data_IF_462312081220
#
_entry.id   IF_462312081220
#
_cell.length_a   1.000
_cell.length_b   1.000
_cell.length_c   1.000
_cell.angle_alpha   90.00
_cell.angle_beta   90.00
_cell.angle_gamma   90.00
#
_symmetry.space_group_name_H-M   'P 1'
#
loop_
_entity.id
_entity.type
_entity.pdbx_description
1 polymer ?
2 non-polymer ?
3 water ?
#
# COMPACT_ATOMS: atom_id res chain seq x y z
N UNK A 1 4.55 3.60 31.23
CA UNK A 1 5.92 3.06 31.55
C UNK A 1 6.93 4.04 30.94
N UNK A 2 7.70 4.73 31.80
CA UNK A 2 8.69 5.68 31.25
C UNK A 2 9.91 5.07 30.59
N UNK A 3 10.14 3.76 30.74
CA UNK A 3 11.40 3.15 30.31
C UNK A 3 11.42 2.58 28.89
N UNK A 4 10.28 2.58 28.18
CA UNK A 4 10.30 2.14 26.80
C UNK A 4 11.16 3.09 26.00
N UNK A 5 11.78 2.56 24.95
CA UNK A 5 12.74 3.34 24.24
C UNK A 5 12.03 4.43 23.44
N UNK A 6 10.97 4.04 22.72
CA UNK A 6 10.18 4.93 21.88
C UNK A 6 8.73 5.07 22.35
N UNK A 7 8.24 6.30 22.32
CA UNK A 7 6.87 6.65 22.72
C UNK A 7 6.24 7.54 21.66
N UNK A 8 4.92 7.52 21.58
CA UNK A 8 4.19 8.48 20.81
C UNK A 8 4.08 9.79 21.59
N UNK A 9 4.46 10.88 20.97
CA UNK A 9 4.27 12.21 21.54
C UNK A 9 2.79 12.51 21.71
N UNK A 10 2.38 13.11 22.81
CA UNK A 10 0.95 13.49 22.86
C UNK A 10 0.53 14.36 21.67
N UNK A 11 -0.63 14.05 21.08
CA UNK A 11 -1.17 14.91 20.01
C UNK A 11 -1.50 16.31 20.56
N UNK A 12 -1.10 17.36 19.85
CA UNK A 12 -1.47 18.70 20.29
C UNK A 12 -2.85 19.20 19.86
N UNK A 13 -3.73 18.29 19.39
CA UNK A 13 -5.09 18.63 19.00
C UNK A 13 -5.94 17.36 19.21
N UNK A 14 -7.25 17.56 19.24
CA UNK A 14 -8.21 16.46 19.28
C UNK A 14 -8.34 15.73 17.97
N UNK A 15 -8.80 14.49 18.03
CA UNK A 15 -8.94 13.69 16.83
C UNK A 15 -9.90 14.35 15.82
N UNK A 16 -10.89 15.12 16.28
CA UNK A 16 -11.82 15.77 15.38
C UNK A 16 -11.41 17.20 15.01
N UNK A 17 -10.18 17.57 15.33
CA UNK A 17 -9.75 18.95 15.10
C UNK A 17 -9.42 19.28 13.64
N UNK A 18 -9.16 18.25 12.84
CA UNK A 18 -8.61 18.42 11.47
C UNK A 18 -9.64 18.14 10.41
N UNK A 19 -10.93 18.31 10.72
CA UNK A 19 -12.01 17.93 9.81
C UNK A 19 -12.11 18.80 8.58
N UNK A 20 -11.35 19.89 8.54
CA UNK A 20 -11.16 20.60 7.30
C UNK A 20 -10.54 19.75 6.20
N UNK A 21 -9.83 18.68 6.59
CA UNK A 21 -9.24 17.78 5.63
C UNK A 21 -9.31 16.26 5.95
N UNK A 22 -9.29 15.92 7.24
CA UNK A 22 -9.17 14.52 7.68
C UNK A 22 -10.28 14.24 8.69
N UNK A 23 -11.05 13.18 8.44
CA UNK A 23 -12.12 12.79 9.33
C UNK A 23 -11.61 12.34 10.70
N UNK A 24 -12.47 12.48 11.72
CA UNK A 24 -12.09 12.12 13.09
C UNK A 24 -11.80 10.65 13.26
N UNK A 25 -12.60 9.78 12.65
CA UNK A 25 -12.41 8.34 12.76
C UNK A 25 -11.03 7.95 12.25
N UNK A 26 -10.61 8.50 11.12
CA UNK A 26 -9.30 8.24 10.57
C UNK A 26 -8.26 8.73 11.52
N UNK A 27 -8.38 9.94 12.03
CA UNK A 27 -7.36 10.39 12.96
C UNK A 27 -7.19 9.44 14.13
N UNK A 28 -8.29 8.97 14.68
CA UNK A 28 -8.24 8.10 15.86
C UNK A 28 -7.61 6.74 15.49
N UNK A 29 -8.06 6.14 14.41
CA UNK A 29 -7.53 4.78 14.05
C UNK A 29 -6.10 4.93 13.62
N UNK A 30 -5.81 5.95 12.82
CA UNK A 30 -4.49 6.11 12.27
C UNK A 30 -3.44 6.29 13.42
N UNK A 31 -3.78 7.11 14.41
CA UNK A 31 -2.91 7.35 15.56
C UNK A 31 -2.89 6.19 16.54
N UNK A 32 -4.05 5.67 16.94
CA UNK A 32 -4.13 4.74 18.07
C UNK A 32 -3.97 3.28 17.64
N UNK A 33 -4.07 3.00 16.34
CA UNK A 33 -3.93 1.62 15.85
C UNK A 33 -2.69 1.52 14.96
N UNK A 34 -2.71 2.13 13.78
CA UNK A 34 -1.58 2.00 12.89
C UNK A 34 -0.29 2.51 13.56
N UNK A 35 -0.26 3.79 13.93
CA UNK A 35 0.94 4.39 14.42
C UNK A 35 1.38 3.83 15.75
N UNK A 36 0.44 3.57 16.64
CA UNK A 36 0.77 2.94 17.93
C UNK A 36 1.39 1.55 17.72
N UNK A 37 0.97 0.84 16.69
CA UNK A 37 1.50 -0.49 16.38
C UNK A 37 2.94 -0.38 15.92
N UNK A 38 3.27 0.63 15.11
CA UNK A 38 4.66 0.81 14.70
C UNK A 38 5.56 1.11 15.91
N UNK A 39 5.09 1.89 16.86
CA UNK A 39 5.91 2.22 18.01
C UNK A 39 6.15 0.96 18.83
N UNK A 40 5.09 0.21 19.12
CA UNK A 40 5.21 -0.99 19.96
C UNK A 40 6.09 -2.04 19.27
N UNK A 41 5.92 -2.22 17.97
CA UNK A 41 6.72 -3.19 17.24
C UNK A 41 8.15 -2.75 17.07
N UNK A 42 8.42 -1.46 17.04
CA UNK A 42 9.78 -0.94 17.03
C UNK A 42 10.47 -1.27 18.34
N UNK A 43 9.81 -1.01 19.46
CA UNK A 43 10.41 -1.32 20.76
C UNK A 43 10.76 -2.81 20.85
N UNK A 44 9.87 -3.67 20.35
CA UNK A 44 10.15 -5.08 20.36
C UNK A 44 11.31 -5.46 19.41
N UNK A 45 11.30 -4.90 18.22
CA UNK A 45 12.31 -5.26 17.21
C UNK A 45 13.70 -4.87 17.57
N UNK A 46 13.87 -3.75 18.26
CA UNK A 46 15.22 -3.32 18.68
C UNK A 46 15.77 -3.97 19.94
N UNK A 47 14.88 -4.59 20.71
CA UNK A 47 15.23 -5.14 21.99
C UNK A 47 16.29 -6.20 21.78
N UNK A 48 17.34 -6.11 22.58
CA UNK A 48 18.46 -7.04 22.49
C UNK A 48 19.37 -6.91 21.29
N UNK A 49 19.30 -5.81 20.56
CA UNK A 49 20.13 -5.56 19.38
C UNK A 49 20.95 -4.30 19.63
N UNK A 50 21.88 -3.98 18.72
CA UNK A 50 22.62 -2.73 18.88
C UNK A 50 21.82 -1.47 18.67
N UNK A 51 20.60 -1.60 18.16
CA UNK A 51 19.70 -0.44 18.03
C UNK A 51 19.02 -0.06 19.34
N UNK A 52 19.13 -0.92 20.36
CA UNK A 52 18.30 -0.80 21.55
C UNK A 52 18.37 0.56 22.25
N UNK A 53 19.54 1.20 22.27
CA UNK A 53 19.65 2.54 22.90
C UNK A 53 19.96 3.66 21.90
N UNK A 54 19.75 3.39 20.61
CA UNK A 54 20.08 4.40 19.60
C UNK A 54 18.90 5.35 19.38
N UNK A 55 19.20 6.56 18.95
CA UNK A 55 18.15 7.51 18.55
C UNK A 55 17.49 7.01 17.29
N UNK A 56 16.29 7.48 17.03
CA UNK A 56 15.57 7.06 15.85
C UNK A 56 16.37 7.46 14.57
N UNK A 57 16.96 8.66 14.58
CA UNK A 57 17.74 9.09 13.44
C UNK A 57 18.92 8.16 13.20
N UNK A 58 19.60 7.73 14.26
CA UNK A 58 20.75 6.85 14.10
C UNK A 58 20.35 5.45 13.64
N UNK A 59 19.22 4.95 14.13
CA UNK A 59 18.72 3.68 13.65
C UNK A 59 18.43 3.76 12.15
N UNK A 60 17.75 4.83 11.73
CA UNK A 60 17.45 4.95 10.30
C UNK A 60 18.74 5.05 9.48
N UNK A 61 19.73 5.82 9.98
CA UNK A 61 20.98 6.03 9.24
C UNK A 61 21.78 4.76 8.99
N UNK A 62 21.54 3.74 9.83
CA UNK A 62 22.21 2.45 9.72
C UNK A 62 21.22 1.32 9.54
N UNK A 63 20.04 1.63 8.98
CA UNK A 63 18.95 0.69 9.06
C UNK A 63 19.20 -0.66 8.40
N UNK A 64 20.00 -0.70 7.36
CA UNK A 64 20.33 -1.93 6.64
C UNK A 64 21.11 -2.94 7.48
N UNK A 65 21.63 -2.49 8.62
CA UNK A 65 22.32 -3.41 9.52
C UNK A 65 21.35 -4.26 10.32
N UNK A 66 20.08 -3.90 10.33
CA UNK A 66 19.08 -4.48 11.22
C UNK A 66 18.08 -5.31 10.43
N UNK A 67 17.16 -5.95 11.16
CA UNK A 67 16.13 -6.73 10.53
C UNK A 67 15.11 -5.89 9.78
N UNK A 68 14.31 -6.56 8.97
CA UNK A 68 13.24 -5.88 8.26
C UNK A 68 12.21 -5.30 9.25
N UNK A 69 12.02 -6.00 10.36
CA UNK A 69 11.13 -5.44 11.39
C UNK A 69 11.60 -4.13 11.96
N UNK A 70 12.90 -4.00 12.21
CA UNK A 70 13.43 -2.70 12.61
C UNK A 70 13.18 -1.67 11.52
N UNK A 71 13.51 -2.00 10.25
CA UNK A 71 13.31 -1.04 9.18
C UNK A 71 11.88 -0.52 9.08
N UNK A 72 10.92 -1.46 9.03
CA UNK A 72 9.58 -1.10 8.75
C UNK A 72 8.95 -0.35 9.91
N UNK A 73 9.29 -0.71 11.13
CA UNK A 73 8.74 -0.05 12.30
C UNK A 73 9.46 1.23 12.74
N UNK A 74 10.78 1.26 12.52
CA UNK A 74 11.52 2.52 12.69
C UNK A 74 10.96 3.55 11.70
N UNK A 75 10.85 3.14 10.43
CA UNK A 75 10.25 4.08 9.43
C UNK A 75 8.87 4.49 9.89
N UNK A 76 8.04 3.50 10.24
CA UNK A 76 6.65 3.81 10.62
C UNK A 76 6.53 4.78 11.76
N UNK A 77 7.33 4.57 12.80
CA UNK A 77 7.28 5.45 13.95
C UNK A 77 7.76 6.86 13.62
N UNK A 78 8.93 6.96 12.98
CA UNK A 78 9.47 8.23 12.60
C UNK A 78 8.47 9.01 11.74
N UNK A 79 7.95 8.32 10.71
CA UNK A 79 7.14 9.01 9.71
C UNK A 79 5.88 9.53 10.32
N UNK A 80 5.20 8.72 11.13
CA UNK A 80 3.93 9.14 11.71
C UNK A 80 4.14 10.22 12.75
N UNK A 81 5.19 10.11 13.59
CA UNK A 81 5.47 11.15 14.55
C UNK A 81 5.66 12.52 13.85
N UNK A 82 6.43 12.50 12.76
CA UNK A 82 6.62 13.72 11.99
C UNK A 82 5.28 14.23 11.44
N UNK A 83 4.51 13.30 10.86
CA UNK A 83 3.19 13.64 10.24
C UNK A 83 2.31 14.33 11.26
N UNK A 84 2.14 13.81 12.47
CA UNK A 84 1.26 14.52 13.39
C UNK A 84 1.71 15.93 13.72
N UNK A 85 3.03 16.12 13.77
CA UNK A 85 3.59 17.41 14.16
C UNK A 85 3.38 18.50 13.08
N UNK A 86 3.18 18.06 11.83
CA UNK A 86 3.02 19.02 10.72
C UNK A 86 1.58 19.21 10.28
N UNK A 87 0.65 18.75 11.11
CA UNK A 87 -0.77 19.07 10.97
C UNK A 87 -1.21 20.05 12.06
N UNK A 88 -2.17 20.89 11.75
CA UNK A 88 -2.73 21.83 12.73
C UNK A 88 -4.16 22.24 12.40
N UNK A 89 -5.01 22.46 13.41
CA UNK A 89 -6.35 23.02 13.19
C UNK A 89 -6.37 24.51 12.93
N UNK A 90 -5.25 25.16 13.17
CA UNK A 90 -5.19 26.59 13.02
C UNK A 90 -4.84 27.00 11.63
N UNK A 91 -5.80 27.66 10.99
CA UNK A 91 -5.75 28.02 9.58
C UNK A 91 -4.76 29.16 9.39
N UNK A 92 -4.16 29.15 8.21
CA UNK A 92 -3.39 30.29 7.73
C UNK A 92 -1.92 30.40 8.16
N UNK A 93 -1.32 29.32 8.63
CA UNK A 93 0.12 29.33 8.83
C UNK A 93 0.79 29.52 7.48
N UNK A 94 2.04 29.97 7.52
CA UNK A 94 2.82 30.14 6.31
C UNK A 94 4.28 29.92 6.59
N UNK A 95 5.04 29.64 5.52
CA UNK A 95 6.48 29.44 5.73
C UNK A 95 7.14 30.67 6.33
N UNK A 96 8.15 30.42 7.14
CA UNK A 96 9.05 31.46 7.60
C UNK A 96 9.62 32.23 6.41
N UNK A 97 10.19 33.41 6.71
CA UNK A 97 10.81 34.20 5.63
C UNK A 97 11.88 33.37 4.94
N UNK A 98 12.72 32.69 5.72
CA UNK A 98 13.84 31.94 5.12
C UNK A 98 13.31 30.74 4.31
N UNK A 99 12.34 30.01 4.81
CA UNK A 99 11.83 28.93 4.04
C UNK A 99 11.12 29.41 2.77
N UNK A 100 10.31 30.47 2.91
CA UNK A 100 9.63 31.02 1.73
C UNK A 100 10.60 31.40 0.64
N UNK A 101 11.68 32.10 1.04
CA UNK A 101 12.67 32.50 0.06
C UNK A 101 13.26 31.28 -0.65
N UNK A 102 13.63 30.25 0.10
CA UNK A 102 14.14 29.02 -0.46
C UNK A 102 13.14 28.33 -1.38
N UNK A 103 11.88 28.26 -0.98
CA UNK A 103 10.83 27.65 -1.83
C UNK A 103 10.73 28.42 -3.14
N UNK A 104 10.71 29.75 -3.05
CA UNK A 104 10.53 30.57 -4.27
C UNK A 104 11.70 30.38 -5.23
N UNK A 105 12.91 30.36 -4.68
CA UNK A 105 14.10 30.25 -5.52
C UNK A 105 14.22 28.85 -6.13
N UNK A 106 13.69 27.85 -5.45
CA UNK A 106 13.88 26.46 -5.88
C UNK A 106 12.75 25.95 -6.75
N UNK A 107 11.53 26.37 -6.44
CA UNK A 107 10.35 25.92 -7.14
C UNK A 107 9.57 27.01 -7.86
N UNK A 108 9.73 28.25 -7.42
CA UNK A 108 9.04 29.40 -8.03
C UNK A 108 8.06 30.13 -7.13
N UNK A 109 7.33 29.33 -6.34
CA UNK A 109 6.26 29.82 -5.50
C UNK A 109 5.81 28.68 -4.60
N UNK A 110 4.99 29.05 -3.62
CA UNK A 110 4.40 28.03 -2.75
C UNK A 110 3.43 27.13 -3.54
N UNK A 111 2.66 27.73 -4.44
CA UNK A 111 1.79 26.94 -5.31
C UNK A 111 2.58 25.91 -6.11
N UNK A 112 3.69 26.32 -6.70
CA UNK A 112 4.51 25.42 -7.49
C UNK A 112 5.05 24.27 -6.63
N UNK A 113 5.47 24.56 -5.40
CA UNK A 113 5.88 23.49 -4.50
C UNK A 113 4.76 22.50 -4.22
N UNK A 114 3.58 23.04 -3.93
CA UNK A 114 2.46 22.14 -3.64
C UNK A 114 2.16 21.27 -4.83
N UNK A 115 2.19 21.83 -6.04
CA UNK A 115 1.96 21.05 -7.26
C UNK A 115 2.97 19.89 -7.38
N UNK A 116 4.23 20.16 -7.06
CA UNK A 116 5.25 19.12 -7.15
C UNK A 116 5.05 18.04 -6.12
N UNK A 117 4.70 18.43 -4.89
CA UNK A 117 4.41 17.45 -3.84
C UNK A 117 3.16 16.61 -4.20
N UNK A 118 2.13 17.28 -4.67
CA UNK A 118 0.92 16.60 -5.10
C UNK A 118 1.22 15.58 -6.17
N UNK A 119 2.05 15.97 -7.14
CA UNK A 119 2.40 15.05 -8.23
C UNK A 119 3.22 13.85 -7.73
N UNK A 120 4.15 14.11 -6.83
CA UNK A 120 4.95 13.01 -6.24
C UNK A 120 4.07 12.06 -5.46
N UNK A 121 3.12 12.62 -4.72
CA UNK A 121 2.21 11.78 -3.98
C UNK A 121 1.33 10.96 -4.86
N UNK A 122 0.82 11.56 -5.91
CA UNK A 122 0.00 10.81 -6.86
C UNK A 122 0.75 9.72 -7.57
N UNK A 123 2.04 9.95 -7.84
CA UNK A 123 2.83 9.01 -8.60
C UNK A 123 3.38 7.83 -7.80
N UNK A 124 3.23 7.86 -6.47
CA UNK A 124 3.71 6.81 -5.63
C UNK A 124 2.75 5.60 -5.73
N UNK A 125 3.15 4.56 -6.43
CA UNK A 125 2.28 3.41 -6.69
C UNK A 125 2.33 2.51 -5.50
N UNK A 126 1.17 2.11 -4.99
CA UNK A 126 1.07 1.34 -3.75
C UNK A 126 1.11 2.24 -2.53
N UNK A 127 1.64 1.76 -1.42
CA UNK A 127 1.73 2.49 -0.16
C UNK A 127 2.98 3.35 -0.12
N UNK A 128 2.93 4.48 0.53
CA UNK A 128 4.13 5.28 0.71
C UNK A 128 3.91 6.68 1.22
N UNK A 129 4.90 7.54 1.03
CA UNK A 129 4.97 8.87 1.53
C UNK A 129 5.51 9.81 0.51
N UNK A 130 4.99 11.04 0.48
CA UNK A 130 5.61 12.17 -0.23
C UNK A 130 6.38 13.06 0.75
N UNK A 131 7.52 13.57 0.29
CA UNK A 131 8.44 14.32 1.17
C UNK A 131 8.92 15.62 0.57
N UNK A 132 9.17 16.57 1.45
CA UNK A 132 10.02 17.72 1.19
C UNK A 132 11.19 17.57 2.15
N UNK A 133 12.38 17.51 1.57
CA UNK A 133 13.60 17.31 2.31
C UNK A 133 14.60 18.44 2.08
N UNK A 134 15.57 18.54 2.98
CA UNK A 134 16.75 19.36 2.80
C UNK A 134 17.89 18.42 2.54
N UNK A 135 18.51 18.52 1.35
CA UNK A 135 19.63 17.65 0.99
C UNK A 135 20.91 18.09 1.68
N UNK A 136 21.96 17.33 1.41
CA UNK A 136 23.24 17.60 2.02
C UNK A 136 23.95 18.84 1.45
N UNK A 137 23.40 19.38 0.39
CA UNK A 137 23.79 20.73 -0.05
C UNK A 137 22.99 21.89 0.54
N UNK A 138 22.05 21.63 1.45
CA UNK A 138 21.13 22.66 1.98
C UNK A 138 19.99 22.94 1.01
N UNK A 139 19.85 22.12 -0.02
CA UNK A 139 18.86 22.39 -1.09
C UNK A 139 17.56 21.63 -0.83
N UNK A 140 16.44 22.28 -1.11
CA UNK A 140 15.14 21.62 -1.03
C UNK A 140 14.89 20.70 -2.19
N UNK A 141 14.30 19.54 -1.87
CA UNK A 141 13.94 18.51 -2.81
C UNK A 141 12.69 17.80 -2.46
N UNK A 142 11.89 17.49 -3.48
CA UNK A 142 10.66 16.71 -3.35
C UNK A 142 10.92 15.29 -3.77
N UNK A 143 10.50 14.33 -2.94
CA UNK A 143 10.69 12.92 -3.25
C UNK A 143 9.48 12.11 -2.77
N UNK A 144 9.46 10.83 -3.14
CA UNK A 144 8.55 9.90 -2.49
C UNK A 144 9.30 8.63 -2.17
N UNK A 145 8.71 7.89 -1.22
CA UNK A 145 9.23 6.58 -0.78
C UNK A 145 8.15 5.54 -0.63
N UNK A 146 8.51 4.26 -0.78
CA UNK A 146 7.55 3.18 -0.60
C UNK A 146 7.37 2.82 0.86
N UNK A 147 6.20 2.33 1.19
CA UNK A 147 5.89 1.69 2.46
C UNK A 147 6.24 2.64 3.59
N UNK A 148 7.05 2.25 4.56
CA UNK A 148 7.50 3.14 5.60
C UNK A 148 8.94 3.62 5.45
N UNK A 149 9.51 3.42 4.27
CA UNK A 149 10.83 3.89 4.06
C UNK A 149 10.84 5.41 4.05
N UNK A 150 11.99 6.01 4.31
CA UNK A 150 12.10 7.47 4.37
C UNK A 150 13.48 7.95 3.95
N UNK A 151 13.65 9.27 3.75
CA UNK A 151 14.89 9.80 3.22
C UNK A 151 16.08 9.81 4.19
N UNK A 152 15.88 9.39 5.43
CA UNK A 152 16.99 9.23 6.38
C UNK A 152 17.64 7.83 6.27
N UNK A 153 16.97 6.88 5.63
CA UNK A 153 17.48 5.51 5.60
C UNK A 153 18.69 5.37 4.73
N UNK A 154 19.63 4.54 5.18
CA UNK A 154 20.94 4.41 4.56
C UNK A 154 20.92 4.12 3.09
N UNK A 155 20.01 3.30 2.65
CA UNK A 155 20.03 2.81 1.28
C UNK A 155 19.18 3.71 0.36
N UNK A 156 18.36 4.62 0.92
CA UNK A 156 17.44 5.48 0.14
C UNK A 156 18.33 6.31 -0.81
N UNK A 157 17.94 6.41 -2.08
CA UNK A 157 18.79 7.09 -3.04
C UNK A 157 18.77 8.62 -2.85
N UNK A 158 17.58 9.18 -2.75
CA UNK A 158 17.42 10.62 -2.50
C UNK A 158 17.37 10.93 -1.01
N UNK A 159 18.54 11.11 -0.43
CA UNK A 159 18.71 11.32 1.02
C UNK A 159 18.61 12.77 1.43
N UNK A 160 18.02 13.01 2.59
CA UNK A 160 18.05 14.32 3.17
C UNK A 160 17.21 14.34 4.42
N UNK A 161 17.15 15.49 5.08
CA UNK A 161 16.34 15.66 6.30
C UNK A 161 14.92 16.04 5.95
N UNK A 162 13.96 15.20 6.30
CA UNK A 162 12.55 15.54 6.01
C UNK A 162 12.08 16.74 6.84
N UNK A 163 11.45 17.70 6.18
CA UNK A 163 10.78 18.79 6.89
C UNK A 163 9.25 18.77 6.79
N UNK A 164 8.79 17.97 5.84
CA UNK A 164 7.37 17.74 5.59
C UNK A 164 7.21 16.37 4.96
N UNK A 165 6.28 15.59 5.50
CA UNK A 165 5.89 14.32 4.88
C UNK A 165 4.39 14.21 4.86
N UNK A 166 3.83 13.66 3.78
CA UNK A 166 2.40 13.40 3.66
C UNK A 166 2.20 11.91 3.38
N UNK A 167 1.43 11.30 4.23
CA UNK A 167 1.12 9.87 4.18
C UNK A 167 0.18 9.58 3.02
N UNK A 168 0.58 8.75 2.06
CA UNK A 168 -0.32 8.31 0.97
C UNK A 168 -0.61 6.81 1.01
N UNK A 169 -0.39 6.16 2.16
CA UNK A 169 -1.08 4.87 2.41
C UNK A 169 -2.58 5.14 2.30
N UNK A 170 -3.28 4.14 1.75
CA UNK A 170 -4.73 4.23 1.64
C UNK A 170 -5.39 4.40 2.97
N UNK A 171 -4.86 3.85 4.06
CA UNK A 171 -5.47 4.12 5.36
C UNK A 171 -5.52 5.60 5.76
N UNK A 172 -4.68 6.43 5.18
CA UNK A 172 -4.63 7.85 5.53
C UNK A 172 -5.82 8.63 4.95
N UNK A 173 -6.48 8.09 3.91
CA UNK A 173 -7.49 8.87 3.21
C UNK A 173 -8.72 8.08 2.76
N UNK A 174 -8.79 6.77 2.96
CA UNK A 174 -9.84 6.00 2.29
C UNK A 174 -11.22 6.27 2.88
N UNK A 175 -11.34 6.44 4.19
CA UNK A 175 -12.66 6.64 4.78
C UNK A 175 -13.39 7.84 4.20
N UNK A 176 -12.64 8.92 3.99
CA UNK A 176 -13.27 10.16 3.49
C UNK A 176 -13.22 10.29 1.99
N UNK A 177 -12.11 9.87 1.39
CA UNK A 177 -11.82 10.14 -0.03
C UNK A 177 -11.90 8.90 -0.95
N UNK A 178 -11.91 7.71 -0.37
CA UNK A 178 -11.83 6.47 -1.11
C UNK A 178 -10.69 6.57 -2.12
N UNK A 179 -10.94 6.30 -3.40
CA UNK A 179 -9.89 6.23 -4.41
C UNK A 179 -9.32 7.60 -4.74
N UNK A 180 -9.93 8.68 -4.27
CA UNK A 180 -9.60 10.06 -4.70
C UNK A 180 -8.40 10.64 -3.95
N UNK A 181 -7.26 9.95 -4.07
CA UNK A 181 -6.03 10.44 -3.47
C UNK A 181 -5.69 11.88 -3.88
N UNK A 182 -5.95 12.25 -5.12
CA UNK A 182 -5.62 13.59 -5.53
C UNK A 182 -6.44 14.64 -4.78
N UNK A 183 -7.68 14.34 -4.44
CA UNK A 183 -8.50 15.27 -3.65
C UNK A 183 -8.00 15.36 -2.21
N UNK A 184 -7.57 14.25 -1.65
CA UNK A 184 -6.91 14.28 -0.34
C UNK A 184 -5.68 15.19 -0.36
N UNK A 185 -4.84 15.01 -1.36
CA UNK A 185 -3.59 15.82 -1.50
C UNK A 185 -3.93 17.30 -1.64
N UNK A 186 -4.94 17.61 -2.45
CA UNK A 186 -5.34 19.01 -2.62
C UNK A 186 -5.79 19.62 -1.30
N UNK A 187 -6.59 18.85 -0.57
CA UNK A 187 -7.25 19.39 0.61
C UNK A 187 -6.33 19.43 1.85
N UNK A 188 -5.37 18.52 1.94
CA UNK A 188 -4.56 18.45 3.16
C UNK A 188 -3.76 19.72 3.42
N UNK A 189 -3.46 20.49 2.36
CA UNK A 189 -2.75 21.74 2.52
C UNK A 189 -3.46 22.69 3.50
N UNK A 190 -4.77 22.55 3.66
CA UNK A 190 -5.51 23.41 4.55
C UNK A 190 -5.16 23.16 6.04
N UNK A 191 -4.57 22.01 6.33
CA UNK A 191 -4.19 21.68 7.72
C UNK A 191 -2.69 21.50 7.88
N UNK A 192 -1.86 21.82 6.87
CA UNK A 192 -0.41 21.72 7.04
C UNK A 192 0.09 22.87 7.94
N UNK A 193 0.90 22.52 8.93
CA UNK A 193 1.44 23.47 9.90
C UNK A 193 2.78 23.95 9.42
N UNK A 194 2.76 25.07 8.72
CA UNK A 194 4.00 25.59 8.11
C UNK A 194 4.91 26.15 9.20
N UNK A 195 4.43 26.44 10.40
CA UNK A 195 5.36 26.87 11.49
C UNK A 195 6.27 25.69 11.89
N UNK A 196 5.69 24.50 11.97
CA UNK A 196 6.49 23.31 12.28
C UNK A 196 7.43 22.98 11.13
N UNK A 197 6.94 23.01 9.90
CA UNK A 197 7.80 22.76 8.73
C UNK A 197 8.98 23.73 8.75
N UNK A 198 8.72 24.99 9.07
CA UNK A 198 9.77 26.01 9.15
C UNK A 198 10.75 25.77 10.26
N UNK A 199 10.26 25.34 11.42
CA UNK A 199 11.18 25.01 12.51
C UNK A 199 12.06 23.82 12.13
N UNK A 200 11.50 22.83 11.44
CA UNK A 200 12.32 21.71 10.99
C UNK A 200 13.36 22.13 9.97
N UNK A 201 13.00 23.07 9.10
CA UNK A 201 13.93 23.59 8.12
C UNK A 201 15.07 24.31 8.83
N UNK A 202 14.78 25.14 9.82
CA UNK A 202 15.80 25.85 10.60
C UNK A 202 16.78 24.85 11.20
N UNK A 203 16.30 23.79 11.78
CA UNK A 203 17.19 22.79 12.40
C UNK A 203 18.00 22.02 11.37
N UNK A 204 17.40 21.72 10.22
CA UNK A 204 18.09 20.96 9.18
C UNK A 204 19.30 21.73 8.63
N UNK A 205 19.19 23.04 8.57
CA UNK A 205 20.26 23.89 8.09
C UNK A 205 21.39 24.13 9.13
N UNK A 206 21.09 23.85 10.39
CA UNK A 206 22.09 24.01 11.45
C UNK A 206 22.92 22.74 11.55
N UNK B 1 -16.23 -0.73 -27.62
CA UNK B 1 -15.15 -0.76 -28.67
C UNK B 1 -14.53 -2.14 -28.68
N UNK B 2 -14.75 -2.91 -29.77
CA UNK B 2 -14.23 -4.28 -29.69
C UNK B 2 -12.69 -4.40 -29.83
N UNK B 3 -12.03 -3.32 -30.24
CA UNK B 3 -10.64 -3.42 -30.66
C UNK B 3 -9.61 -3.09 -29.56
N UNK B 4 -10.04 -2.62 -28.41
CA UNK B 4 -9.10 -2.45 -27.32
C UNK B 4 -8.47 -3.80 -26.96
N UNK B 5 -7.22 -3.78 -26.52
CA UNK B 5 -6.54 -5.04 -26.21
C UNK B 5 -7.13 -5.71 -24.98
N UNK B 6 -7.38 -4.94 -23.94
CA UNK B 6 -7.93 -5.42 -22.68
C UNK B 6 -9.22 -4.76 -22.26
N UNK B 7 -10.13 -5.58 -21.76
CA UNK B 7 -11.43 -5.11 -21.26
C UNK B 7 -11.71 -5.70 -19.91
N UNK B 8 -12.45 -4.98 -19.10
CA UNK B 8 -12.93 -5.50 -17.87
C UNK B 8 -14.12 -6.40 -18.08
N UNK B 9 -14.20 -7.44 -17.29
CA UNK B 9 -15.33 -8.29 -17.18
C UNK B 9 -16.27 -7.66 -16.08
N UNK B 10 -17.54 -7.43 -16.41
CA UNK B 10 -18.50 -7.01 -15.41
C UNK B 10 -18.59 -8.06 -14.33
N UNK B 11 -18.89 -7.64 -13.12
CA UNK B 11 -19.08 -8.62 -12.07
C UNK B 11 -20.22 -9.61 -12.47
N UNK B 12 -20.06 -10.94 -12.17
CA UNK B 12 -21.11 -11.94 -12.42
C UNK B 12 -22.11 -12.06 -11.25
N UNK B 13 -22.27 -10.97 -10.53
CA UNK B 13 -23.14 -10.82 -9.38
C UNK B 13 -23.35 -9.30 -9.11
N UNK B 14 -24.30 -8.98 -8.26
CA UNK B 14 -24.61 -7.61 -7.87
C UNK B 14 -23.51 -7.08 -6.96
N UNK B 15 -23.37 -5.76 -6.93
CA UNK B 15 -22.37 -5.19 -6.04
C UNK B 15 -22.56 -5.52 -4.60
N UNK B 16 -23.82 -5.67 -4.18
CA UNK B 16 -24.18 -6.04 -2.80
C UNK B 16 -24.30 -7.52 -2.54
N UNK B 17 -23.91 -8.35 -3.51
CA UNK B 17 -24.06 -9.81 -3.36
C UNK B 17 -23.14 -10.42 -2.34
N UNK B 18 -22.06 -9.72 -2.03
CA UNK B 18 -20.99 -10.27 -1.19
C UNK B 18 -21.00 -9.69 0.23
N UNK B 19 -22.12 -9.08 0.63
CA UNK B 19 -22.24 -8.32 1.90
C UNK B 19 -22.05 -9.16 3.17
N UNK B 20 -22.03 -10.48 3.05
CA UNK B 20 -21.53 -11.32 4.11
C UNK B 20 -20.09 -11.01 4.50
N UNK B 21 -19.30 -10.53 3.56
CA UNK B 21 -17.90 -10.29 3.80
C UNK B 21 -17.42 -8.92 3.33
N UNK B 22 -17.95 -8.45 2.20
CA UNK B 22 -17.45 -7.22 1.56
C UNK B 22 -18.63 -6.28 1.28
N UNK B 23 -18.50 -5.03 1.72
CA UNK B 23 -19.53 -4.00 1.50
C UNK B 23 -19.73 -3.70 0.04
N UNK B 24 -20.96 -3.35 -0.33
CA UNK B 24 -21.33 -2.96 -1.69
C UNK B 24 -20.57 -1.73 -2.18
N UNK B 25 -20.39 -0.73 -1.33
CA UNK B 25 -19.68 0.49 -1.78
C UNK B 25 -18.27 0.13 -2.21
N UNK B 26 -17.57 -0.68 -1.42
CA UNK B 26 -16.24 -1.15 -1.81
C UNK B 26 -16.28 -1.92 -3.13
N UNK B 27 -17.20 -2.86 -3.29
CA UNK B 27 -17.24 -3.58 -4.56
C UNK B 27 -17.38 -2.63 -5.73
N UNK B 28 -18.26 -1.63 -5.59
CA UNK B 28 -18.46 -0.64 -6.70
C UNK B 28 -17.21 0.19 -6.98
N UNK B 29 -16.59 0.75 -5.95
CA UNK B 29 -15.39 1.57 -6.18
C UNK B 29 -14.24 0.70 -6.65
N UNK B 30 -14.11 -0.45 -6.07
CA UNK B 30 -13.00 -1.32 -6.38
C UNK B 30 -13.05 -1.77 -7.85
N UNK B 31 -14.23 -2.11 -8.37
CA UNK B 31 -14.37 -2.53 -9.72
C UNK B 31 -14.39 -1.31 -10.67
N UNK B 32 -15.14 -0.25 -10.36
CA UNK B 32 -15.37 0.84 -11.32
C UNK B 32 -14.31 1.93 -11.33
N UNK B 33 -13.51 1.99 -10.28
CA UNK B 33 -12.47 3.02 -10.16
C UNK B 33 -11.09 2.36 -10.22
N UNK B 34 -10.71 1.60 -9.19
CA UNK B 34 -9.35 1.05 -9.15
C UNK B 34 -9.12 0.10 -10.32
N UNK B 35 -9.97 -0.90 -10.47
CA UNK B 35 -9.68 -1.92 -11.48
C UNK B 35 -9.92 -1.37 -12.89
N UNK B 36 -10.94 -0.53 -13.10
CA UNK B 36 -11.12 0.12 -14.39
C UNK B 36 -9.92 0.94 -14.77
N UNK B 37 -9.29 1.59 -13.78
CA UNK B 37 -8.12 2.38 -14.11
C UNK B 37 -6.94 1.54 -14.55
N UNK B 38 -6.75 0.39 -13.90
CA UNK B 38 -5.67 -0.49 -14.31
C UNK B 38 -5.89 -0.94 -15.78
N UNK B 39 -7.11 -1.28 -16.17
CA UNK B 39 -7.35 -1.74 -17.54
C UNK B 39 -7.06 -0.63 -18.56
N UNK B 40 -7.58 0.57 -18.27
CA UNK B 40 -7.37 1.71 -19.15
C UNK B 40 -5.90 2.06 -19.30
N UNK B 41 -5.20 2.05 -18.15
CA UNK B 41 -3.80 2.46 -18.19
C UNK B 41 -2.93 1.38 -18.78
N UNK B 42 -3.35 0.13 -18.67
CA UNK B 42 -2.69 -0.96 -19.37
C UNK B 42 -2.77 -0.78 -20.88
N UNK B 43 -3.97 -0.51 -21.38
CA UNK B 43 -4.12 -0.36 -22.81
C UNK B 43 -3.25 0.80 -23.34
N UNK B 44 -3.18 1.88 -22.59
CA UNK B 44 -2.34 3.03 -22.96
C UNK B 44 -0.86 2.70 -22.90
N UNK B 45 -0.44 2.00 -21.86
CA UNK B 45 0.98 1.73 -21.61
C UNK B 45 1.60 0.82 -22.67
N UNK B 46 0.86 -0.16 -23.17
CA UNK B 46 1.41 -1.09 -24.13
C UNK B 46 1.30 -0.63 -25.55
N UNK B 47 0.48 0.39 -25.80
CA UNK B 47 0.31 0.90 -27.14
C UNK B 47 1.62 1.35 -27.75
N UNK B 48 1.83 0.96 -28.99
CA UNK B 48 3.06 1.27 -29.70
C UNK B 48 4.34 0.62 -29.14
N UNK B 49 4.17 -0.44 -28.37
CA UNK B 49 5.29 -1.22 -27.79
C UNK B 49 5.15 -2.67 -28.25
N UNK B 50 6.18 -3.50 -27.98
CA UNK B 50 6.08 -4.90 -28.35
C UNK B 50 5.02 -5.65 -27.54
N UNK B 51 4.64 -5.11 -26.37
CA UNK B 51 3.58 -5.73 -25.58
C UNK B 51 2.21 -5.57 -26.25
N UNK B 52 2.12 -4.71 -27.25
CA UNK B 52 0.84 -4.32 -27.79
C UNK B 52 0.00 -5.48 -28.25
N UNK B 53 0.59 -6.51 -28.85
CA UNK B 53 -0.25 -7.62 -29.28
C UNK B 53 -0.07 -8.90 -28.47
N UNK B 54 0.56 -8.79 -27.30
CA UNK B 54 0.86 -9.98 -26.46
C UNK B 54 -0.31 -10.28 -25.53
N UNK B 55 -0.50 -11.56 -25.19
CA UNK B 55 -1.53 -11.92 -24.24
C UNK B 55 -1.09 -11.44 -22.88
N UNK B 56 -2.02 -11.35 -21.94
CA UNK B 56 -1.67 -10.86 -20.62
C UNK B 56 -0.63 -11.79 -19.98
N UNK B 57 -0.79 -13.10 -20.13
CA UNK B 57 0.19 -14.00 -19.53
C UNK B 57 1.58 -13.79 -20.13
N UNK B 58 1.64 -13.48 -21.41
CA UNK B 58 2.95 -13.29 -22.05
C UNK B 58 3.57 -11.97 -21.70
N UNK B 59 2.75 -10.94 -21.51
CA UNK B 59 3.23 -9.68 -21.03
C UNK B 59 3.86 -9.88 -19.66
N UNK B 60 3.13 -10.55 -18.76
CA UNK B 60 3.65 -10.75 -17.44
C UNK B 60 4.94 -11.57 -17.42
N UNK B 61 5.00 -12.60 -18.25
CA UNK B 61 6.21 -13.46 -18.32
C UNK B 61 7.44 -12.75 -18.80
N UNK B 62 7.31 -11.55 -19.39
CA UNK B 62 8.48 -10.75 -19.79
C UNK B 62 8.46 -9.37 -19.21
N UNK B 63 7.82 -9.20 -18.05
CA UNK B 63 7.39 -7.89 -17.67
C UNK B 63 8.58 -7.01 -17.34
N UNK B 64 9.69 -7.64 -16.93
CA UNK B 64 10.93 -6.89 -16.67
C UNK B 64 11.45 -6.07 -17.89
N UNK B 65 11.01 -6.44 -19.09
CA UNK B 65 11.40 -5.76 -20.33
C UNK B 65 10.62 -4.51 -20.66
N UNK B 66 9.58 -4.24 -19.87
CA UNK B 66 8.67 -3.13 -20.16
C UNK B 66 8.74 -2.09 -19.05
N UNK B 67 8.05 -0.98 -19.26
CA UNK B 67 8.02 0.10 -18.30
C UNK B 67 7.29 -0.28 -17.02
N UNK B 68 7.50 0.51 -15.99
CA UNK B 68 6.72 0.38 -14.79
C UNK B 68 5.25 0.50 -15.05
N UNK B 69 4.78 1.40 -15.93
CA UNK B 69 3.37 1.52 -16.23
C UNK B 69 2.82 0.23 -16.80
N UNK B 70 3.59 -0.45 -17.64
CA UNK B 70 3.14 -1.78 -18.11
C UNK B 70 3.09 -2.77 -16.96
N UNK B 71 4.14 -2.86 -16.14
CA UNK B 71 4.17 -3.81 -15.06
C UNK B 71 3.03 -3.62 -14.07
N UNK B 72 2.83 -2.37 -13.65
CA UNK B 72 1.87 -2.09 -12.59
C UNK B 72 0.41 -2.31 -13.06
N UNK B 73 0.13 -1.89 -14.30
CA UNK B 73 -1.22 -2.04 -14.82
C UNK B 73 -1.49 -3.38 -15.39
N UNK B 74 -0.51 -4.07 -15.97
CA UNK B 74 -0.70 -5.49 -16.36
C UNK B 74 -1.02 -6.31 -15.12
N UNK B 75 -0.21 -6.19 -14.09
CA UNK B 75 -0.53 -6.85 -12.83
C UNK B 75 -1.89 -6.45 -12.32
N UNK B 76 -2.16 -5.17 -12.26
CA UNK B 76 -3.44 -4.71 -11.72
C UNK B 76 -4.63 -5.31 -12.43
N UNK B 77 -4.58 -5.31 -13.75
CA UNK B 77 -5.66 -5.85 -14.54
C UNK B 77 -5.80 -7.36 -14.34
N UNK B 78 -4.73 -8.10 -14.45
CA UNK B 78 -4.80 -9.52 -14.26
C UNK B 78 -5.32 -9.89 -12.86
N UNK B 79 -4.79 -9.23 -11.84
CA UNK B 79 -5.07 -9.63 -10.47
C UNK B 79 -6.55 -9.38 -10.18
N UNK B 80 -7.07 -8.22 -10.56
CA UNK B 80 -8.48 -7.90 -10.29
C UNK B 80 -9.43 -8.78 -11.06
N UNK B 81 -9.15 -9.02 -12.32
CA UNK B 81 -9.97 -9.93 -13.14
C UNK B 81 -10.04 -11.30 -12.48
N UNK B 82 -8.91 -11.82 -12.01
CA UNK B 82 -8.94 -13.11 -11.33
C UNK B 82 -9.75 -13.00 -10.04
N UNK B 83 -9.52 -11.96 -9.27
CA UNK B 83 -10.21 -11.73 -8.00
C UNK B 83 -11.72 -11.79 -8.14
N UNK B 84 -12.30 -11.10 -9.10
CA UNK B 84 -13.77 -11.05 -9.19
C UNK B 84 -14.26 -12.46 -9.43
N UNK B 85 -13.52 -13.24 -10.20
CA UNK B 85 -13.98 -14.58 -10.65
C UNK B 85 -13.97 -15.59 -9.50
N UNK B 86 -13.17 -15.32 -8.48
CA UNK B 86 -13.07 -16.26 -7.35
C UNK B 86 -13.88 -15.83 -6.14
N UNK B 87 -14.79 -14.89 -6.32
CA UNK B 87 -15.78 -14.53 -5.33
C UNK B 87 -17.16 -14.93 -5.81
N UNK B 88 -18.05 -15.25 -4.88
CA UNK B 88 -19.41 -15.69 -5.22
C UNK B 88 -20.36 -15.49 -4.05
N UNK B 89 -21.63 -15.17 -4.34
CA UNK B 89 -22.66 -15.17 -3.31
C UNK B 89 -23.25 -16.56 -3.06
N UNK B 90 -22.82 -17.54 -3.82
CA UNK B 90 -23.29 -18.91 -3.63
C UNK B 90 -22.55 -19.54 -2.46
N UNK B 91 -23.22 -19.69 -1.32
CA UNK B 91 -22.57 -20.19 -0.11
C UNK B 91 -22.26 -21.69 -0.22
N UNK B 92 -21.26 -22.15 0.53
CA UNK B 92 -20.98 -23.60 0.59
C UNK B 92 -20.36 -24.28 -0.63
N UNK B 93 -19.71 -23.53 -1.53
CA UNK B 93 -18.89 -24.17 -2.57
C UNK B 93 -17.73 -24.88 -1.86
N UNK B 94 -17.15 -25.86 -2.52
CA UNK B 94 -16.04 -26.60 -1.92
C UNK B 94 -15.08 -27.00 -3.05
N UNK B 95 -13.81 -27.25 -2.72
CA UNK B 95 -12.86 -27.71 -3.71
C UNK B 95 -13.33 -29.00 -4.37
N UNK B 96 -13.02 -29.15 -5.65
CA UNK B 96 -13.20 -30.41 -6.37
C UNK B 96 -12.45 -31.51 -5.66
N UNK B 97 -12.75 -32.74 -5.98
CA UNK B 97 -12.03 -33.83 -5.34
C UNK B 97 -10.51 -33.74 -5.61
N UNK B 98 -10.13 -33.39 -6.84
CA UNK B 98 -8.72 -33.34 -7.16
C UNK B 98 -8.00 -32.24 -6.39
N UNK B 99 -8.62 -31.06 -6.33
CA UNK B 99 -8.02 -29.97 -5.57
C UNK B 99 -8.00 -30.28 -4.09
N UNK B 100 -9.06 -30.88 -3.56
CA UNK B 100 -9.12 -31.15 -2.13
C UNK B 100 -8.03 -32.16 -1.72
N UNK B 101 -7.84 -33.18 -2.54
CA UNK B 101 -6.79 -34.16 -2.27
C UNK B 101 -5.42 -33.47 -2.23
N UNK B 102 -5.14 -32.55 -3.18
CA UNK B 102 -3.85 -31.88 -3.25
C UNK B 102 -3.67 -30.94 -2.06
N UNK B 103 -4.73 -30.24 -1.68
CA UNK B 103 -4.72 -29.37 -0.49
C UNK B 103 -4.40 -30.18 0.78
N UNK B 104 -5.06 -31.32 0.92
CA UNK B 104 -4.90 -32.09 2.12
C UNK B 104 -3.49 -32.68 2.19
N UNK B 105 -2.94 -33.16 1.07
CA UNK B 105 -1.60 -33.75 1.08
C UNK B 105 -0.52 -32.72 1.27
N UNK B 106 -0.78 -31.49 0.86
CA UNK B 106 0.22 -30.42 0.93
C UNK B 106 0.18 -29.59 2.21
N UNK B 107 -1.01 -29.32 2.73
CA UNK B 107 -1.22 -28.50 3.90
C UNK B 107 -1.85 -29.21 5.07
N UNK B 108 -2.57 -30.31 4.81
CA UNK B 108 -3.20 -31.10 5.85
C UNK B 108 -4.70 -31.11 5.82
N UNK B 109 -5.29 -29.97 5.48
CA UNK B 109 -6.75 -29.81 5.50
C UNK B 109 -7.06 -28.45 4.88
N UNK B 110 -8.33 -28.21 4.58
CA UNK B 110 -8.73 -26.91 4.08
C UNK B 110 -8.45 -25.84 5.16
N UNK B 111 -8.73 -26.10 6.44
CA UNK B 111 -8.50 -25.09 7.48
C UNK B 111 -7.02 -24.71 7.54
N UNK B 112 -6.15 -25.71 7.38
CA UNK B 112 -4.71 -25.48 7.40
C UNK B 112 -4.28 -24.60 6.24
N UNK B 113 -4.89 -24.79 5.07
CA UNK B 113 -4.58 -23.96 3.92
C UNK B 113 -5.03 -22.53 4.20
N UNK B 114 -6.24 -22.36 4.71
CA UNK B 114 -6.77 -21.03 5.04
C UNK B 114 -5.85 -20.31 6.02
N UNK B 115 -5.38 -21.02 7.03
CA UNK B 115 -4.47 -20.45 8.00
C UNK B 115 -3.20 -19.93 7.37
N UNK B 116 -2.68 -20.71 6.44
CA UNK B 116 -1.45 -20.38 5.74
C UNK B 116 -1.64 -19.14 4.86
N UNK B 117 -2.75 -19.08 4.13
CA UNK B 117 -3.06 -17.89 3.33
C UNK B 117 -3.31 -16.68 4.22
N UNK B 118 -4.03 -16.82 5.30
CA UNK B 118 -4.30 -15.72 6.21
C UNK B 118 -2.97 -15.15 6.76
N UNK B 119 -2.05 -16.07 7.06
CA UNK B 119 -0.75 -15.64 7.58
C UNK B 119 0.08 -14.92 6.52
N UNK B 120 0.06 -15.41 5.27
CA UNK B 120 0.78 -14.74 4.21
C UNK B 120 0.18 -13.34 3.97
N UNK B 121 -1.15 -13.27 3.94
CA UNK B 121 -1.83 -12.02 3.78
C UNK B 121 -1.50 -11.01 4.87
N UNK B 122 -1.48 -11.45 6.11
CA UNK B 122 -1.15 -10.57 7.23
C UNK B 122 0.31 -10.09 7.18
N UNK B 123 1.23 -10.94 6.69
CA UNK B 123 2.65 -10.60 6.72
C UNK B 123 3.08 -9.77 5.53
N UNK B 124 2.19 -9.46 4.60
CA UNK B 124 2.52 -8.64 3.47
C UNK B 124 2.51 -7.18 3.89
N UNK B 125 3.67 -6.58 4.08
CA UNK B 125 3.78 -5.23 4.59
C UNK B 125 3.54 -4.23 3.47
N UNK B 126 2.64 -3.27 3.66
CA UNK B 126 2.23 -2.39 2.59
C UNK B 126 1.14 -2.96 1.72
N UNK B 127 1.06 -2.61 0.48
CA UNK B 127 0.08 -3.09 -0.44
C UNK B 127 0.50 -4.43 -1.08
N UNK B 128 -0.43 -5.30 -1.40
CA UNK B 128 -0.13 -6.49 -2.15
C UNK B 128 -1.24 -7.50 -2.20
N UNK B 129 -0.85 -8.74 -2.45
CA UNK B 129 -1.75 -9.89 -2.70
C UNK B 129 -1.23 -11.10 -2.02
N UNK B 130 -2.12 -11.93 -1.53
CA UNK B 130 -1.81 -13.32 -1.12
C UNK B 130 -2.31 -14.28 -2.20
N UNK B 131 -1.58 -15.34 -2.44
CA UNK B 131 -1.81 -16.24 -3.56
C UNK B 131 -1.74 -17.71 -3.17
N UNK B 132 -2.58 -18.51 -3.82
CA UNK B 132 -2.39 -19.94 -3.95
C UNK B 132 -2.05 -20.21 -5.39
N UNK B 133 -0.92 -20.81 -5.63
CA UNK B 133 -0.40 -21.07 -6.96
C UNK B 133 -0.15 -22.56 -7.20
N UNK B 134 -0.08 -22.95 -8.49
CA UNK B 134 0.42 -24.22 -8.90
C UNK B 134 1.77 -23.93 -9.50
N UNK B 135 2.82 -24.46 -8.88
CA UNK B 135 4.15 -24.19 -9.35
C UNK B 135 4.47 -25.03 -10.60
N UNK B 136 5.69 -24.83 -11.09
CA UNK B 136 6.07 -25.43 -12.34
C UNK B 136 6.22 -26.98 -12.26
N UNK B 137 6.25 -27.54 -11.06
CA UNK B 137 6.26 -29.00 -10.85
C UNK B 137 4.89 -29.58 -10.55
N UNK B 138 3.86 -28.75 -10.64
CA UNK B 138 2.47 -29.18 -10.41
C UNK B 138 2.00 -29.14 -8.97
N UNK B 139 2.81 -28.54 -8.10
CA UNK B 139 2.54 -28.54 -6.65
C UNK B 139 1.98 -27.20 -6.15
N UNK B 140 1.14 -27.25 -5.13
CA UNK B 140 0.51 -26.07 -4.56
C UNK B 140 1.49 -25.34 -3.64
N UNK B 141 1.41 -24.01 -3.66
CA UNK B 141 2.22 -23.18 -2.83
C UNK B 141 1.44 -21.91 -2.48
N UNK B 142 1.68 -21.40 -1.27
CA UNK B 142 1.14 -20.14 -0.79
C UNK B 142 2.24 -19.08 -0.82
N UNK B 143 1.91 -17.91 -1.38
CA UNK B 143 2.87 -16.85 -1.46
C UNK B 143 2.18 -15.51 -1.25
N UNK B 144 2.98 -14.44 -1.21
CA UNK B 144 2.45 -13.09 -1.33
C UNK B 144 3.37 -12.27 -2.22
N UNK B 145 2.82 -11.21 -2.80
CA UNK B 145 3.60 -10.29 -3.63
C UNK B 145 3.24 -8.85 -3.28
N UNK B 146 4.14 -7.92 -3.59
CA UNK B 146 3.94 -6.49 -3.40
C UNK B 146 3.13 -5.86 -4.51
N UNK B 147 2.39 -4.80 -4.13
CA UNK B 147 1.72 -3.91 -5.08
C UNK B 147 0.86 -4.71 -6.01
N UNK B 148 1.01 -4.58 -7.34
CA UNK B 148 0.24 -5.40 -8.29
C UNK B 148 1.09 -6.51 -8.91
N UNK B 149 2.25 -6.80 -8.33
CA UNK B 149 3.04 -7.88 -8.85
C UNK B 149 2.30 -9.21 -8.65
N UNK B 150 2.67 -10.24 -9.39
CA UNK B 150 2.01 -11.53 -9.27
C UNK B 150 2.94 -12.67 -9.67
N UNK B 151 2.53 -13.92 -9.41
CA UNK B 151 3.43 -15.05 -9.64
C UNK B 151 3.70 -15.40 -11.10
N UNK B 152 3.01 -14.79 -12.04
CA UNK B 152 3.36 -14.96 -13.44
C UNK B 152 4.47 -14.05 -13.95
N UNK B 153 4.87 -13.07 -13.13
CA UNK B 153 5.91 -12.16 -13.57
C UNK B 153 7.29 -12.78 -13.56
N UNK B 154 8.09 -12.36 -14.52
CA UNK B 154 9.39 -12.98 -14.69
C UNK B 154 10.33 -12.74 -13.54
N UNK B 155 10.13 -11.68 -12.77
CA UNK B 155 11.03 -11.44 -11.63
C UNK B 155 10.43 -11.76 -10.26
N UNK B 156 9.33 -12.49 -10.22
CA UNK B 156 8.74 -12.88 -8.93
C UNK B 156 9.56 -14.06 -8.41
N UNK B 157 9.77 -14.10 -7.09
CA UNK B 157 10.59 -15.12 -6.47
C UNK B 157 9.98 -16.54 -6.57
N UNK B 158 8.70 -16.64 -6.26
CA UNK B 158 7.99 -17.92 -6.25
C UNK B 158 6.98 -17.93 -7.41
N UNK B 159 7.40 -18.51 -8.53
CA UNK B 159 6.63 -18.47 -9.77
C UNK B 159 5.64 -19.62 -9.84
N UNK B 160 4.50 -19.34 -10.45
CA UNK B 160 3.53 -20.38 -10.70
C UNK B 160 2.26 -19.76 -11.26
N UNK B 161 1.28 -20.62 -11.52
CA UNK B 161 0.01 -20.18 -12.03
C UNK B 161 -0.96 -19.92 -10.89
N UNK B 162 -1.41 -18.70 -10.70
CA UNK B 162 -2.37 -18.42 -9.62
C UNK B 162 -3.71 -19.11 -9.84
N UNK B 163 -4.25 -19.74 -8.80
CA UNK B 163 -5.61 -20.32 -8.85
C UNK B 163 -6.55 -19.56 -7.89
N UNK B 164 -5.97 -18.80 -6.97
CA UNK B 164 -6.68 -18.00 -5.98
C UNK B 164 -5.78 -16.84 -5.57
N UNK B 165 -6.33 -15.64 -5.56
CA UNK B 165 -5.64 -14.46 -5.07
C UNK B 165 -6.57 -13.67 -4.16
N UNK B 166 -6.04 -13.14 -3.07
CA UNK B 166 -6.78 -12.29 -2.17
C UNK B 166 -6.07 -10.92 -2.07
N UNK B 167 -6.80 -9.87 -2.39
CA UNK B 167 -6.26 -8.50 -2.42
C UNK B 167 -6.13 -7.99 -1.00
N UNK B 168 -4.94 -7.60 -0.58
CA UNK B 168 -4.70 -6.99 0.75
C UNK B 168 -4.23 -5.55 0.63
N UNK B 169 -4.43 -4.93 -0.54
CA UNK B 169 -4.39 -3.48 -0.53
C UNK B 169 -5.48 -2.94 0.43
N UNK B 170 -5.20 -1.86 1.14
CA UNK B 170 -6.17 -1.26 2.06
C UNK B 170 -7.49 -0.93 1.38
N UNK B 171 -7.49 -0.53 0.12
CA UNK B 171 -8.75 -0.24 -0.55
C UNK B 171 -9.68 -1.40 -0.61
N UNK B 172 -9.16 -2.61 -0.48
CA UNK B 172 -9.99 -3.80 -0.54
C UNK B 172 -10.82 -4.02 0.74
N UNK B 173 -10.37 -3.46 1.85
CA UNK B 173 -11.00 -3.77 3.14
C UNK B 173 -11.20 -2.57 4.09
N UNK B 174 -10.77 -1.36 3.76
CA UNK B 174 -10.72 -0.32 4.75
C UNK B 174 -12.11 0.19 5.12
N UNK B 175 -13.03 0.31 4.14
CA UNK B 175 -14.35 0.87 4.51
C UNK B 175 -15.03 0.03 5.57
N UNK B 176 -14.96 -1.28 5.45
CA UNK B 176 -15.67 -2.15 6.38
C UNK B 176 -14.83 -2.56 7.61
N UNK B 177 -13.53 -2.80 7.43
CA UNK B 177 -12.67 -3.42 8.45
C UNK B 177 -11.66 -2.44 9.03
N UNK B 178 -11.45 -1.30 8.37
CA UNK B 178 -10.36 -0.37 8.74
C UNK B 178 -9.04 -1.11 8.91
N UNK B 179 -8.34 -0.91 10.03
CA UNK B 179 -7.05 -1.54 10.25
C UNK B 179 -7.08 -3.07 10.39
N UNK B 180 -8.27 -3.68 10.54
CA UNK B 180 -8.41 -5.09 10.89
C UNK B 180 -8.34 -6.00 9.67
N UNK B 181 -7.18 -6.00 9.02
CA UNK B 181 -6.93 -6.84 7.88
C UNK B 181 -7.17 -8.32 8.24
N UNK B 182 -6.82 -8.71 9.45
CA UNK B 182 -6.98 -10.13 9.82
C UNK B 182 -8.46 -10.56 9.84
N UNK B 183 -9.35 -9.65 10.24
CA UNK B 183 -10.79 -9.93 10.24
C UNK B 183 -11.31 -10.03 8.82
N UNK B 184 -10.84 -9.17 7.93
CA UNK B 184 -11.16 -9.30 6.51
C UNK B 184 -10.76 -10.67 5.97
N UNK B 185 -9.52 -11.06 6.24
CA UNK B 185 -9.03 -12.37 5.77
C UNK B 185 -9.83 -13.56 6.33
N UNK B 186 -10.19 -13.50 7.60
CA UNK B 186 -11.03 -14.54 8.23
C UNK B 186 -12.38 -14.62 7.53
N UNK B 187 -12.96 -13.48 7.22
CA UNK B 187 -14.32 -13.41 6.74
C UNK B 187 -14.44 -13.71 5.25
N UNK B 188 -13.45 -13.33 4.49
CA UNK B 188 -13.53 -13.45 3.02
C UNK B 188 -13.76 -14.92 2.58
N UNK B 189 -13.31 -15.88 3.36
CA UNK B 189 -13.55 -17.32 3.04
C UNK B 189 -15.03 -17.62 2.82
N UNK B 190 -15.91 -16.81 3.40
CA UNK B 190 -17.35 -17.06 3.25
C UNK B 190 -17.80 -16.89 1.80
N UNK B 191 -17.08 -16.07 1.03
CA UNK B 191 -17.43 -15.76 -0.35
C UNK B 191 -16.42 -16.26 -1.39
N UNK B 192 -15.47 -17.11 -1.02
CA UNK B 192 -14.57 -17.70 -2.03
C UNK B 192 -15.29 -18.78 -2.85
N UNK B 193 -15.19 -18.62 -4.17
CA UNK B 193 -15.76 -19.55 -5.10
C UNK B 193 -14.79 -20.68 -5.36
N UNK B 194 -14.92 -21.77 -4.60
CA UNK B 194 -14.01 -22.91 -4.78
C UNK B 194 -14.24 -23.65 -6.10
N UNK B 195 -15.40 -23.41 -6.75
CA UNK B 195 -15.65 -24.03 -8.04
C UNK B 195 -14.76 -23.40 -9.09
N UNK B 196 -14.64 -22.07 -9.03
CA UNK B 196 -13.72 -21.39 -9.94
C UNK B 196 -12.24 -21.70 -9.61
N UNK B 197 -11.88 -21.70 -8.34
CA UNK B 197 -10.50 -22.10 -7.93
C UNK B 197 -10.17 -23.50 -8.47
N UNK B 198 -11.14 -24.41 -8.38
CA UNK B 198 -10.93 -25.78 -8.86
C UNK B 198 -10.79 -25.85 -10.38
N UNK B 199 -11.56 -25.04 -11.09
CA UNK B 199 -11.42 -24.97 -12.57
C UNK B 199 -10.02 -24.43 -12.97
N UNK B 200 -9.56 -23.39 -12.27
CA UNK B 200 -8.23 -22.84 -12.49
C UNK B 200 -7.13 -23.87 -12.19
N UNK B 201 -7.32 -24.67 -11.16
CA UNK B 201 -6.39 -25.74 -10.78
C UNK B 201 -6.28 -26.76 -11.90
N UNK B 202 -7.43 -27.25 -12.36
CA UNK B 202 -7.47 -28.23 -13.43
C UNK B 202 -6.77 -27.71 -14.68
N UNK B 203 -7.02 -26.47 -15.06
CA UNK B 203 -6.36 -25.89 -16.22
C UNK B 203 -4.86 -25.72 -16.05
N UNK B 204 -4.44 -25.32 -14.85
CA UNK B 204 -3.03 -25.12 -14.56
C UNK B 204 -2.22 -26.40 -14.71
N UNK B 205 -2.78 -27.55 -14.32
CA UNK B 205 -2.08 -28.82 -14.43
C UNK B 205 -1.86 -29.29 -15.86
N UNK B 206 -2.62 -28.76 -16.82
CA UNK B 206 -2.42 -29.12 -18.24
C UNK B 206 -1.12 -28.52 -18.82
X LIG C 1 -0.07 6.01 8.04
X LIG D 1 -7.52 -3.97 -5.46
#
# INVERSE_FOLDING_TARGET
DPFTQFKQTPLPYAYDALEGAIDAKTMEIHHSKHAAGYTANLNKAIAGTPAEKESIENILAKVSQYSDAVRNNAGGHYNHELFWSILTPNKGTKPSAALQKAIDETFGSLDALKEKINAAGAARFGSGWAWLIVDNGGKLQVTSTPNQDNPLMDFTKEKGTPILGIDVWEHAYYLRYQNKRADYLTTIWDVINWEEVSARYEKALK
DPFTQFKQTPLPYAYDALEGAIDAKTMEIHHSKHAAGYTANLNKAIAGTPAEKESIENILAKVSQYSDAVRNNAGGHYNHELFWSILTPNKGTKPSAALQKAIDETFGSLDALKEKINAAGAARFGSGWAWLIVDNGGKLQVTSTPNQDNPLMDFTKEKGTPILGIDVWEHAYYLRYQNKRADYLTTIWDVINWEEVSARYEKALK
MN MN
MN MN
#
